data_IF_239796078169
#
_entry.id   IF_239796078169
#
_cell.length_a   1.000
_cell.length_b   1.000
_cell.length_c   1.000
_cell.angle_alpha   90.00
_cell.angle_beta   90.00
_cell.angle_gamma   90.00
#
_symmetry.space_group_name_H-M   'P 1'
#
loop_
_entity.id
_entity.type
_entity.pdbx_description
1 polymer ?
#
# COMPACT_ATOMS: atom_id res chain seq x y z
N UNK A 1 -9.87 -46.30 -16.44
CA UNK A 1 -8.56 -45.44 -16.63
C UNK A 1 -9.00 -44.22 -16.49
N UNK A 2 -9.17 -43.32 -16.04
CA UNK A 2 -9.56 -41.41 -15.62
C UNK A 2 -9.36 -41.28 -17.00
N UNK A 3 -10.30 -41.07 -17.84
CA UNK A 3 -10.77 -40.66 -19.30
C UNK A 3 -10.43 -38.97 -18.95
N UNK A 4 -9.44 -38.06 -19.98
CA UNK A 4 -9.35 -36.36 -19.73
C UNK A 4 -10.26 -36.20 -20.11
N UNK A 5 -11.11 -36.13 -21.40
CA UNK A 5 -12.43 -35.96 -21.98
C UNK A 5 -13.43 -35.69 -21.12
N UNK A 6 -13.73 -37.48 -20.06
CA UNK A 6 -14.40 -36.63 -19.29
C UNK A 6 -14.19 -35.83 -17.87
N UNK A 7 -12.55 -35.60 -17.57
CA UNK A 7 -12.47 -34.74 -16.59
C UNK A 7 -12.15 -33.33 -16.97
N UNK A 8 -12.33 -33.03 -18.62
CA UNK A 8 -12.77 -31.78 -18.80
C UNK A 8 -13.92 -31.63 -18.72
N UNK A 9 -14.61 -31.99 -19.41
CA UNK A 9 -16.24 -31.93 -19.63
C UNK A 9 -16.67 -31.70 -18.17
N UNK A 10 -16.87 -32.75 -17.25
CA UNK A 10 -17.08 -32.49 -15.63
C UNK A 10 -16.99 -31.16 -15.17
N UNK A 11 -15.41 -31.12 -15.07
CA UNK A 11 -14.86 -29.56 -14.50
C UNK A 11 -15.34 -28.69 -15.03
N UNK A 12 -15.71 -28.44 -16.28
CA UNK A 12 -16.49 -27.09 -16.60
C UNK A 12 -18.09 -27.39 -16.71
N UNK A 13 -18.74 -28.34 -16.99
CA UNK A 13 -20.02 -28.46 -17.08
C UNK A 13 -20.76 -28.05 -15.48
N UNK A 14 -19.52 -28.68 -14.52
CA UNK A 14 -19.82 -28.71 -12.51
C UNK A 14 -20.09 -26.86 -12.22
N UNK A 15 -19.25 -26.37 -13.17
CA UNK A 15 -18.70 -24.83 -12.64
C UNK A 15 -17.32 -25.46 -11.26
N UNK A 16 -17.11 -26.57 -11.95
CA UNK A 16 -15.70 -27.00 -10.68
C UNK A 16 -14.12 -26.48 -11.41
N UNK A 17 -14.22 -26.01 -12.27
CA UNK A 17 -12.82 -25.45 -13.04
C UNK A 17 -12.16 -24.39 -12.21
N UNK A 18 -11.08 -24.42 -11.56
CA UNK A 18 -10.54 -23.71 -10.90
C UNK A 18 -9.21 -22.76 -11.88
N UNK A 19 -8.32 -23.58 -12.08
CA UNK A 19 -7.26 -23.05 -13.16
C UNK A 19 -6.64 -24.18 -13.55
N UNK A 20 -5.66 -23.94 -15.04
CA UNK A 20 -4.65 -25.04 -15.52
C UNK A 20 -3.99 -25.01 -16.21
N UNK A 21 -2.64 -25.16 -16.28
CA UNK A 21 -1.51 -25.03 -16.85
C UNK A 21 -1.03 -26.14 -17.53
N UNK A 22 -0.79 -25.41 -19.22
CA UNK A 22 -0.40 -26.81 -20.21
C UNK A 22 0.92 -26.07 -20.69
N UNK A 23 2.11 -27.20 -20.18
CA UNK A 23 3.18 -26.63 -20.38
C UNK A 23 4.20 -27.70 -21.29
N UNK A 24 5.62 -27.18 -22.15
CA UNK A 24 6.41 -28.67 -22.93
C UNK A 24 5.66 -28.47 -23.44
N UNK A 25 5.40 -28.01 -24.62
CA UNK A 25 4.80 -28.04 -25.99
C UNK A 25 5.29 -29.66 -26.53
N UNK A 26 4.57 -30.52 -27.43
CA UNK A 26 4.94 -31.60 -27.90
C UNK A 26 5.75 -31.05 -29.54
N UNK A 27 5.30 -30.07 -30.13
CA UNK A 27 6.35 -29.85 -30.97
C UNK A 27 6.51 -28.18 -30.97
N UNK A 28 7.47 -27.86 -32.07
CA UNK A 28 8.16 -26.57 -32.21
C UNK A 28 6.80 -25.50 -31.79
N UNK A 29 6.10 -24.70 -31.44
CA UNK A 29 5.00 -24.64 -31.14
C UNK A 29 4.80 -22.71 -30.36
N UNK A 30 3.80 -21.62 -31.40
CA UNK A 30 4.14 -20.27 -30.39
C UNK A 30 4.39 -20.40 -29.42
N UNK A 31 3.11 -20.45 -28.25
CA UNK A 31 2.96 -20.83 -26.64
C UNK A 31 3.75 -21.83 -26.10
N UNK A 32 5.34 -21.36 -24.69
CA UNK A 32 5.71 -21.67 -24.62
C UNK A 32 4.76 -22.68 -23.06
N UNK A 33 3.87 -22.00 -22.91
CA UNK A 33 3.01 -22.52 -21.53
C UNK A 33 1.67 -21.48 -21.95
N UNK A 34 0.66 -22.59 -21.22
CA UNK A 34 -0.68 -21.45 -21.66
C UNK A 34 -1.66 -21.89 -20.03
N UNK A 35 -1.34 -20.46 -19.54
CA UNK A 35 -2.53 -20.79 -18.19
C UNK A 35 -3.98 -20.70 -18.27
N UNK A 36 -5.00 -21.27 -17.98
CA UNK A 36 -6.22 -20.65 -18.03
C UNK A 36 -6.85 -20.81 -16.50
N UNK A 37 -7.89 -19.74 -16.21
CA UNK A 37 -8.91 -19.46 -15.29
C UNK A 37 -10.24 -19.01 -15.03
N UNK A 38 -10.24 -19.82 -14.21
CA UNK A 38 -12.08 -19.24 -14.08
C UNK A 38 -12.54 -17.81 -13.79
N UNK A 39 -13.11 -16.92 -14.41
CA UNK A 39 -13.14 -15.34 -14.28
C UNK A 39 -14.88 -14.90 -14.40
N UNK A 40 -15.09 -13.73 -13.88
CA UNK A 40 -16.52 -13.17 -14.07
C UNK A 40 -16.28 -12.24 -14.44
N UNK A 41 -17.05 -11.92 -15.67
CA UNK A 41 -16.71 -10.20 -16.42
C UNK A 41 -18.17 -10.01 -16.39
N UNK A 42 -18.67 -8.46 -15.97
CA UNK A 42 -20.08 -8.14 -15.89
C UNK A 42 -21.17 -9.25 -15.45
N UNK A 43 -20.67 -10.14 -15.10
CA UNK A 43 -21.59 -11.40 -14.00
C UNK A 43 -21.89 -12.34 -15.03
N UNK A 44 -21.17 -12.84 -15.89
CA UNK A 44 -20.97 -13.46 -16.90
C UNK A 44 -19.38 -14.27 -16.58
N UNK A 45 -19.50 -15.50 -16.53
CA UNK A 45 -18.32 -16.26 -16.19
C UNK A 45 -17.76 -16.71 -17.65
N UNK A 46 -16.30 -16.54 -17.73
CA UNK A 46 -15.39 -16.71 -18.74
C UNK A 46 -14.46 -17.63 -18.15
N UNK A 47 -13.59 -18.30 -19.41
CA UNK A 47 -12.41 -19.20 -18.93
C UNK A 47 -11.13 -18.29 -19.89
N UNK A 48 -9.96 -17.53 -18.99
CA UNK A 48 -9.34 -16.92 -19.42
C UNK A 48 -7.82 -17.58 -19.96
N UNK A 49 -7.67 -17.21 -20.93
CA UNK A 49 -6.40 -18.00 -21.45
C UNK A 49 -5.16 -17.26 -21.34
N UNK A 50 -4.50 -17.02 -20.74
CA UNK A 50 -2.74 -16.64 -20.80
C UNK A 50 -2.20 -17.36 -21.76
N UNK A 51 -1.66 -16.37 -22.72
CA UNK A 51 -0.82 -17.96 -23.42
C UNK A 51 0.80 -16.56 -23.72
N UNK A 52 1.80 -17.79 -23.33
CA UNK A 52 3.04 -16.90 -22.91
C UNK A 52 3.91 -17.59 -24.10
N UNK A 53 4.62 -16.49 -24.69
CA UNK A 53 5.50 -16.49 -26.10
C UNK A 53 7.20 -16.23 -25.02
N UNK A 54 7.74 -16.16 -25.53
CA UNK A 54 9.14 -16.00 -25.31
C UNK A 54 9.48 -14.38 -24.55
N UNK A 55 8.39 -13.17 -25.17
CA UNK A 55 8.27 -11.97 -24.96
C UNK A 55 7.48 -11.08 -24.67
N UNK A 56 6.02 -11.96 -24.87
CA UNK A 56 4.71 -11.51 -24.97
C UNK A 56 3.90 -12.33 -24.22
N UNK A 57 3.04 -12.13 -23.28
CA UNK A 57 1.78 -12.66 -23.00
C UNK A 57 0.43 -12.40 -23.92
N UNK A 58 0.10 -13.08 -24.42
CA UNK A 58 -1.97 -12.90 -24.77
C UNK A 58 -2.71 -13.32 -24.40
N UNK A 59 -3.98 -12.40 -24.33
CA UNK A 59 -5.41 -12.96 -23.20
C UNK A 59 -6.24 -13.47 -23.87
N UNK A 60 -6.77 -14.44 -23.45
CA UNK A 60 -8.44 -14.51 -24.96
C UNK A 60 -9.29 -14.93 -23.66
N UNK A 61 -10.81 -14.27 -24.11
CA UNK A 61 -11.63 -14.72 -22.85
C UNK A 61 -12.62 -15.90 -23.32
N UNK A 62 -12.72 -17.54 -23.15
CA UNK A 62 -13.99 -18.06 -23.95
C UNK A 62 -15.10 -18.56 -22.84
N UNK A 63 -16.23 -18.65 -23.52
CA UNK A 63 -17.62 -18.80 -22.55
C UNK A 63 -16.83 -20.26 -22.59
N UNK A 64 -17.80 -20.86 -21.15
CA UNK A 64 -17.06 -22.32 -20.83
C UNK A 64 -17.45 -23.56 -22.07
N UNK A 65 -18.63 -23.15 -22.79
CA UNK A 65 -18.59 -23.80 -23.95
C UNK A 65 -18.00 -24.06 -24.84
N UNK A 66 -17.19 -22.85 -25.38
CA UNK A 66 -16.10 -22.79 -26.61
C UNK A 66 -14.68 -23.34 -25.49
N UNK A 67 -14.28 -23.38 -24.75
CA UNK A 67 -13.29 -23.49 -23.94
C UNK A 67 -12.97 -24.94 -23.74
N UNK A 68 -14.11 -26.01 -23.79
CA UNK A 68 -14.53 -27.50 -23.71
C UNK A 68 -13.51 -27.75 -25.34
N UNK A 69 -13.66 -27.33 -26.33
CA UNK A 69 -12.85 -27.60 -27.26
C UNK A 69 -11.67 -27.62 -27.82
N UNK A 70 -11.35 -25.81 -27.29
CA UNK A 70 -9.68 -25.27 -27.09
C UNK A 70 -9.30 -26.47 -25.79
N UNK A 71 -9.76 -26.50 -25.03
CA UNK A 71 -8.72 -27.24 -23.73
C UNK A 71 -8.29 -28.57 -24.31
N UNK A 72 -9.33 -29.40 -25.16
CA UNK A 72 -9.19 -31.05 -25.68
C UNK A 72 -7.91 -31.14 -26.42
N UNK A 73 -7.96 -29.32 -27.79
CA UNK A 73 -7.14 -29.76 -28.34
C UNK A 73 -5.75 -29.34 -27.76
N UNK A 74 -5.68 -28.53 -26.71
CA UNK A 74 -4.23 -28.36 -26.28
C UNK A 74 -4.32 -29.14 -25.03
N UNK A 75 -5.16 -30.59 -24.72
CA UNK A 75 -4.25 -31.97 -24.52
C UNK A 75 -3.09 -32.16 -25.10
N UNK A 76 -3.73 -32.19 -26.47
CA UNK A 76 -3.03 -32.51 -27.88
C UNK A 76 -1.49 -31.95 -27.69
N UNK A 77 -1.82 -30.81 -27.69
CA UNK A 77 -0.45 -29.85 -28.14
C UNK A 77 0.57 -29.72 -26.73
N UNK A 78 0.72 -30.53 -25.51
CA UNK A 78 1.29 -30.42 -24.73
C UNK A 78 1.46 -31.72 -24.28
N UNK A 79 3.07 -31.76 -23.19
CA UNK A 79 3.11 -32.83 -22.39
C UNK A 79 2.96 -32.53 -20.85
N UNK A 80 2.94 -31.32 -19.98
CA UNK A 80 2.78 -31.68 -19.16
C UNK A 80 1.61 -30.83 -18.68
N UNK A 81 0.57 -31.04 -18.24
CA UNK A 81 -1.08 -30.71 -17.99
C UNK A 81 -1.38 -30.79 -16.24
N UNK A 82 -1.46 -29.48 -15.91
CA UNK A 82 -2.22 -29.62 -14.64
C UNK A 82 -3.49 -28.72 -14.26
N UNK A 83 -4.26 -29.33 -13.70
CA UNK A 83 -5.62 -29.26 -13.80
C UNK A 83 -6.32 -29.12 -12.37
N UNK A 84 -6.41 -28.06 -11.95
CA UNK A 84 -7.11 -27.69 -10.52
C UNK A 84 -8.30 -27.88 -10.67
N UNK A 85 -9.23 -28.39 -9.76
CA UNK A 85 -10.43 -28.37 -9.77
C UNK A 85 -10.78 -28.13 -8.33
N UNK A 86 -12.66 -27.56 -7.86
CA UNK A 86 -12.79 -27.86 -6.80
C UNK A 86 -12.90 -28.82 -5.95
N UNK A 87 -12.79 -30.29 -6.70
CA UNK A 87 -13.02 -31.54 -5.84
C UNK A 87 -11.42 -32.77 -6.31
N UNK A 88 -10.86 -31.83 -6.86
CA UNK A 88 -9.53 -32.68 -6.91
C UNK A 88 -8.22 -31.87 -8.05
N UNK A 89 -7.20 -32.21 -8.24
CA UNK A 89 -5.93 -32.10 -8.54
C UNK A 89 -5.53 -32.86 -9.47
N UNK A 90 -5.63 -32.80 -11.42
CA UNK A 90 -5.09 -33.63 -11.75
C UNK A 90 -4.04 -33.20 -12.32
N UNK A 91 -3.15 -34.10 -12.62
CA UNK A 91 -1.60 -34.05 -13.08
C UNK A 91 -1.47 -35.07 -14.72
N UNK A 92 -1.64 -34.39 -15.37
CA UNK A 92 -1.75 -35.37 -16.52
C UNK A 92 -0.28 -35.17 -17.72
N UNK A 93 0.60 -36.40 -17.71
CA UNK A 93 1.83 -36.79 -18.53
C UNK A 93 2.01 -37.14 -20.14
N UNK A 94 2.00 -36.45 -20.75
CA UNK A 94 2.10 -37.21 -22.21
C UNK A 94 3.62 -37.06 -22.57
N UNK A 95 3.78 -38.61 -22.55
CA UNK A 95 5.75 -39.00 -23.19
C UNK A 95 5.50 -38.71 -24.73
N UNK A 96 6.69 -38.75 -25.33
CA UNK A 96 7.09 -38.64 -26.60
C UNK A 96 6.32 -39.46 -27.26
N UNK A 97 6.51 -40.54 -26.92
CA UNK A 97 5.40 -41.74 -27.53
C UNK A 97 4.15 -41.54 -27.61
N UNK A 98 3.28 -40.72 -26.96
CA UNK A 98 2.00 -40.53 -26.74
C UNK A 98 1.56 -41.77 -25.80
N UNK A 99 1.96 -41.85 -24.58
CA UNK A 99 1.10 -42.45 -23.72
C UNK A 99 1.37 -41.73 -22.59
N UNK A 100 -0.07 -41.80 -22.06
CA UNK A 100 -0.83 -40.60 -21.53
C UNK A 100 -0.49 -41.69 -19.35
N UNK A 101 -0.38 -40.55 -18.60
CA UNK A 101 -0.06 -40.40 -16.97
C UNK A 101 -1.27 -39.99 -16.54
N UNK A 102 -2.19 -40.09 -16.01
CA UNK A 102 -2.91 -39.18 -15.31
C UNK A 102 -2.98 -39.49 -13.69
N UNK A 103 -2.36 -39.02 -12.92
CA UNK A 103 -2.48 -39.07 -11.48
C UNK A 103 -3.93 -37.83 -10.96
N UNK A 104 -4.70 -38.14 -9.81
CA UNK A 104 -5.23 -37.29 -9.14
C UNK A 104 -5.04 -36.87 -7.75
N UNK A 105 -5.04 -36.31 -7.03
CA UNK A 105 -4.64 -35.92 -5.86
C UNK A 105 -5.78 -34.71 -5.11
N UNK A 106 -5.95 -34.78 -3.89
CA UNK A 106 -6.74 -33.84 -3.34
C UNK A 106 -6.04 -32.42 -3.80
N UNK A 107 -7.69 -31.83 -3.66
CA UNK A 107 -7.83 -30.33 -4.58
C UNK A 107 -7.16 -29.59 -3.37
N UNK A 108 -5.63 -28.88 -3.66
CA UNK A 108 -5.16 -28.09 -2.96
C UNK A 108 -5.06 -26.39 -3.02
N UNK A 109 -6.41 -26.64 -4.31
CA UNK A 109 -6.86 -24.76 -4.28
C UNK A 109 -8.53 -24.76 -4.51
N UNK A 110 -8.83 -23.88 -3.72
CA UNK A 110 -10.18 -23.43 -2.98
C UNK A 110 -10.94 -22.66 -4.46
N UNK A 111 -11.91 -22.89 -4.57
CA UNK A 111 -12.90 -22.19 -5.54
C UNK A 111 -13.19 -20.55 -4.44
N UNK A 112 -11.99 -19.89 -4.96
CA UNK A 112 -12.36 -18.68 -4.75
C UNK A 112 -12.95 -17.89 -6.31
N UNK A 113 -13.98 -17.33 -5.83
CA UNK A 113 -14.37 -16.49 -7.12
C UNK A 113 -13.88 -14.93 -7.14
N UNK A 114 -12.80 -15.42 -7.87
CA UNK A 114 -11.93 -14.33 -8.45
C UNK A 114 -13.06 -13.16 -9.59
N UNK A 115 -13.65 -12.57 -9.13
CA UNK A 115 -14.38 -11.52 -9.72
C UNK A 115 -13.39 -10.79 -10.70
N UNK A 116 -13.55 -10.48 -11.67
CA UNK A 116 -12.02 -9.79 -12.74
C UNK A 116 -12.48 -8.41 -12.20
N UNK A 117 -13.49 -7.62 -11.83
CA UNK A 117 -13.25 -6.67 -11.16
C UNK A 117 -13.99 -6.64 -9.64
N UNK A 118 -12.67 -7.31 -8.72
CA UNK A 118 -12.66 -6.44 -7.33
C UNK A 118 -13.22 -4.92 -7.40
N UNK A 119 -13.91 -4.73 -7.40
CA UNK A 119 -14.44 -3.60 -7.25
C UNK A 119 -13.50 -2.71 -5.76
N UNK A 120 -12.61 -2.30 -5.27
CA UNK A 120 -12.00 -2.34 -4.56
C UNK A 120 -12.65 -1.22 -3.88
N UNK A 121 -12.92 -2.35 -2.42
CA UNK A 121 -13.65 -2.35 -1.46
C UNK A 121 -12.78 -0.98 -0.90
N UNK A 122 -13.22 0.62 -1.15
CA UNK A 122 -12.90 1.36 -0.37
C UNK A 122 -13.14 1.75 1.18
N UNK A 123 -12.50 2.17 2.03
CA UNK A 123 -13.00 2.45 3.69
C UNK A 123 -14.26 3.52 3.56
N UNK A 124 -14.06 4.37 2.31
CA UNK A 124 -15.38 5.38 2.54
C UNK A 124 -15.65 4.66 1.04
N UNK A 125 -17.11 4.36 0.76
CA UNK A 125 -17.46 4.00 -0.46
C UNK A 125 -18.23 4.72 -1.50
N UNK A 126 -17.90 4.72 -2.61
CA UNK A 126 -18.14 5.24 -3.40
C UNK A 126 -19.87 5.50 -3.85
N UNK A 127 -20.84 6.50 -3.79
CA UNK A 127 -22.07 6.41 -4.06
C UNK A 127 -22.56 6.34 -2.40
N UNK A 128 -21.81 6.75 -1.96
CA UNK A 128 -22.65 6.95 -0.53
C UNK A 128 -22.23 8.21 0.45
N UNK A 129 -23.51 9.23 0.66
CA UNK A 129 -23.07 10.11 1.24
C UNK A 129 -21.98 10.26 2.73
N UNK A 130 -21.01 11.21 2.49
CA UNK A 130 -20.22 11.74 3.04
C UNK A 130 -19.83 13.05 3.66
N UNK A 131 -20.19 13.48 4.66
CA UNK A 131 -20.31 14.49 5.22
C UNK A 131 -19.18 15.78 4.59
N UNK A 132 -17.94 15.38 4.98
CA UNK A 132 -17.05 16.01 4.82
C UNK A 132 -16.05 16.23 3.67
N UNK A 133 -16.27 14.62 2.92
CA UNK A 133 -16.29 14.74 1.71
C UNK A 133 -16.54 15.81 0.41
N UNK A 134 -18.10 16.16 1.02
CA UNK A 134 -19.42 16.71 0.49
C UNK A 134 -18.52 18.39 0.43
N UNK A 135 -18.49 18.66 1.82
CA UNK A 135 -17.91 20.32 2.30
C UNK A 135 -16.79 20.24 2.01
N UNK A 136 -15.38 19.60 1.67
CA UNK A 136 -14.28 19.75 1.07
C UNK A 136 -14.39 19.87 -0.60
N UNK A 137 -15.53 19.26 -1.21
CA UNK A 137 -15.88 19.69 -2.94
C UNK A 137 -15.23 17.97 -3.45
N UNK A 138 -15.39 17.08 -2.84
CA UNK A 138 -14.22 15.91 -3.59
C UNK A 138 -16.06 15.08 -3.81
N UNK A 139 -17.17 15.03 -3.51
CA UNK A 139 -17.89 14.63 -3.81
C UNK A 139 -19.32 15.08 -3.63
N UNK A 140 -20.28 14.82 -4.28
CA UNK A 140 -21.58 15.72 -4.07
C UNK A 140 -22.89 14.73 -2.91
N UNK A 141 -23.52 15.44 -2.93
CA UNK A 141 -24.94 15.19 -1.77
C UNK A 141 -25.11 13.72 -2.13
N UNK A 142 -25.39 13.11 -3.14
CA UNK A 142 -25.67 12.04 -3.48
C UNK A 142 -24.46 10.92 -3.29
N UNK A 143 -23.31 11.48 -3.05
CA UNK A 143 -21.90 10.39 -2.50
C UNK A 143 -21.09 10.36 -3.78
N UNK A 144 -21.71 11.25 -4.77
CA UNK A 144 -21.16 10.93 -6.21
C UNK A 144 -19.78 11.27 -5.91
N UNK A 145 -18.51 11.32 -6.60
CA UNK A 145 -17.09 11.59 -6.09
C UNK A 145 -16.85 12.31 -7.44
N UNK A 146 -16.58 13.33 -7.54
CA UNK A 146 -16.09 14.44 -9.00
C UNK A 146 -15.23 13.58 -9.64
N UNK A 147 -15.63 13.61 -10.96
CA UNK A 147 -14.31 13.46 -11.92
C UNK A 147 -12.93 13.48 -11.32
N UNK A 148 -12.99 15.34 -11.59
CA UNK A 148 -11.65 15.96 -11.32
C UNK A 148 -10.84 15.99 -9.70
N UNK A 149 -11.91 15.18 -8.90
CA UNK A 149 -11.24 14.91 -7.56
C UNK A 149 -11.15 13.57 -7.11
N UNK A 150 -11.83 12.60 -8.25
CA UNK A 150 -11.29 10.89 -8.12
C UNK A 150 -9.72 10.90 -7.44
N UNK A 151 -8.77 10.84 -7.64
CA UNK A 151 -7.25 11.26 -7.43
C UNK A 151 -6.81 11.35 -5.73
N UNK A 152 -8.21 12.56 -5.46
CA UNK A 152 -7.93 12.98 -3.85
C UNK A 152 -8.58 11.69 -3.65
N UNK A 153 -10.10 11.47 -3.45
CA UNK A 153 -10.94 10.30 -3.31
C UNK A 153 -10.23 8.98 -3.16
N UNK A 154 -8.94 8.69 -3.91
CA UNK A 154 -8.48 7.61 -4.23
C UNK A 154 -7.05 7.76 -2.85
N UNK A 155 -6.53 8.38 -2.76
CA UNK A 155 -5.44 9.50 -1.62
C UNK A 155 -6.13 8.94 -0.65
N UNK A 156 -7.57 9.32 -0.09
CA UNK A 156 -7.77 9.59 1.15
C UNK A 156 -8.14 8.08 1.51
N UNK A 157 -8.92 7.26 0.34
CA UNK A 157 -9.28 6.33 0.91
C UNK A 157 -7.24 5.18 1.16
N UNK A 158 -6.61 5.25 0.49
CA UNK A 158 -5.42 4.87 0.60
C UNK A 158 -4.54 4.79 1.70
N UNK A 159 -4.82 6.36 1.58
CA UNK A 159 -4.53 6.77 3.72
C UNK A 159 -5.17 5.71 4.59
N UNK A 160 -6.69 6.17 4.66
CA UNK A 160 -7.34 4.82 5.64
C UNK A 160 -6.64 3.60 6.09
N UNK A 161 -6.46 2.77 4.66
CA UNK A 161 -6.35 1.51 4.53
C UNK A 161 -5.15 1.73 5.60
N UNK A 162 -4.04 2.40 5.14
CA UNK A 162 -3.04 2.36 5.98
C UNK A 162 -2.95 2.65 7.23
N UNK A 163 -3.82 3.43 7.55
CA UNK A 163 -4.40 3.77 9.11
C UNK A 163 -4.55 2.22 10.04
N UNK A 164 -5.81 1.87 9.05
CA UNK A 164 -6.19 0.47 9.62
C UNK A 164 -4.99 -0.64 9.62
N UNK A 165 -4.43 -1.06 8.62
CA UNK A 165 -3.28 -2.03 8.55
C UNK A 165 -2.45 -1.46 9.85
N UNK A 166 -1.89 0.05 10.58
CA UNK A 166 -1.21 0.26 11.49
C UNK A 166 -1.68 -0.15 13.13
N UNK A 167 -3.14 -0.29 12.54
CA UNK A 167 -4.00 -0.54 14.28
C UNK A 167 -4.62 -2.02 14.10
N UNK A 168 -4.08 -2.82 12.81
CA UNK A 168 -4.46 -4.25 12.91
C UNK A 168 -3.26 -5.15 14.26
N UNK A 169 -4.46 -5.46 15.27
CA UNK A 169 -4.33 -6.34 15.96
C UNK A 169 -3.75 -5.37 17.52
N UNK A 170 -3.98 -4.04 17.51
CA UNK A 170 -4.05 -3.30 18.97
C UNK A 170 -5.63 -2.99 19.30
N UNK A 171 -5.55 -3.32 20.65
CA UNK A 171 -6.78 -2.53 21.07
C UNK A 171 -6.89 -1.19 21.43
N UNK A 172 -7.63 -0.67 20.44
CA UNK A 172 -7.80 0.65 20.48
C UNK A 172 -9.14 0.95 21.84
N UNK A 173 -8.76 1.66 22.47
CA UNK A 173 -9.98 2.69 23.36
C UNK A 173 -10.34 3.93 23.03
N UNK A 174 -11.31 4.51 23.36
CA UNK A 174 -11.67 5.99 23.18
C UNK A 174 -10.82 6.38 24.00
N UNK A 175 -10.53 8.19 23.53
CA UNK A 175 -9.36 9.15 24.23
C UNK A 175 -8.24 8.75 23.18
N UNK A 176 -7.90 7.96 21.80
CA UNK A 176 -7.32 8.08 21.34
C UNK A 176 -7.13 9.12 20.48
N UNK A 177 -5.82 9.55 21.07
CA UNK A 177 -4.87 10.97 20.29
C UNK A 177 -4.12 11.00 19.29
N UNK A 178 -4.56 11.90 18.35
CA UNK A 178 -3.71 12.53 16.90
C UNK A 178 -3.52 13.49 16.86
N UNK A 179 -2.17 13.34 16.54
CA UNK A 179 -1.29 15.26 16.33
C UNK A 179 -1.15 14.70 14.60
N UNK A 180 -1.71 15.67 13.53
CA UNK A 180 -1.04 16.17 12.24
C UNK A 180 -0.21 17.07 12.24
N UNK A 181 0.78 17.13 12.03
CA UNK A 181 1.89 18.15 11.74
C UNK A 181 1.94 18.92 10.09
N UNK A 182 1.27 19.60 10.03
CA UNK A 182 1.35 20.62 8.78
C UNK A 182 -0.13 19.73 8.20
N UNK A 183 -1.04 20.08 8.46
CA UNK A 183 -2.00 19.57 8.03
C UNK A 183 -2.83 19.76 6.96
N UNK A 184 -2.52 21.36 6.51
CA UNK A 184 -3.28 21.66 5.19
C UNK A 184 -4.26 22.00 5.47
N UNK A 185 -5.02 21.71 3.85
CA UNK A 185 -6.44 21.61 3.78
C UNK A 185 -7.21 20.78 4.35
N UNK A 186 -6.59 19.83 5.42
CA UNK A 186 -6.66 18.94 6.21
C UNK A 186 -7.92 17.73 5.90
N UNK A 187 -7.61 17.48 4.27
CA UNK A 187 -8.61 16.18 3.96
C UNK A 187 -8.43 15.17 5.00
N UNK A 188 -7.11 14.64 4.69
CA UNK A 188 -6.42 13.64 5.74
C UNK A 188 -6.81 13.62 7.06
N UNK A 189 -6.66 14.58 7.88
CA UNK A 189 -6.99 15.10 8.95
C UNK A 189 -8.58 14.36 9.31
N UNK A 190 -10.02 15.37 8.54
CA UNK A 190 -10.74 14.98 8.30
C UNK A 190 -11.36 13.78 8.18
N UNK A 191 -10.93 12.95 7.53
CA UNK A 191 -10.78 11.51 6.88
C UNK A 191 -10.37 10.83 8.06
N UNK A 192 -9.34 11.34 8.82
CA UNK A 192 -9.09 9.94 10.17
C UNK A 192 -9.93 10.36 11.35
N UNK A 193 -10.70 11.48 11.53
CA UNK A 193 -12.00 11.84 12.43
C UNK A 193 -12.81 11.00 12.38
N UNK A 194 -13.53 10.65 10.80
CA UNK A 194 -14.81 10.37 10.45
C UNK A 194 -14.43 8.64 10.44
N UNK A 195 -13.25 8.39 10.06
CA UNK A 195 -12.49 6.96 9.94
C UNK A 195 -12.97 6.43 11.64
N UNK A 196 -12.15 7.44 12.47
CA UNK A 196 -12.54 6.55 13.97
C UNK A 196 -13.43 7.21 14.57
N UNK A 197 -14.39 7.80 14.08
CA UNK A 197 -15.75 8.24 14.78
C UNK A 197 -17.10 7.74 14.19
N UNK A 198 -16.65 7.76 12.99
CA UNK A 198 -18.19 7.16 12.38
C UNK A 198 -17.63 5.49 11.65
N UNK A 199 -16.93 5.13 11.33
CA UNK A 199 -16.47 3.88 10.40
C UNK A 199 -16.03 3.21 11.81
N UNK A 200 -15.38 3.12 12.75
CA UNK A 200 -14.74 2.64 14.05
C UNK A 200 -15.42 2.54 15.28
N UNK A 201 -16.70 3.75 15.57
CA UNK A 201 -16.85 3.98 16.59
C UNK A 201 -16.09 3.94 17.85
N UNK A 202 -14.94 5.00 17.75
CA UNK A 202 -14.04 5.11 18.38
C UNK A 202 -13.88 6.73 18.98
N UNK A 203 -14.39 7.23 20.04
CA UNK A 203 -14.14 8.39 20.37
C UNK A 203 -12.32 8.91 20.56
N UNK A 204 -12.16 10.04 19.34
CA UNK A 204 -10.61 10.33 19.35
C UNK A 204 -10.19 11.78 19.64
N UNK A 205 -9.57 12.29 19.61
CA UNK A 205 -9.20 13.84 19.58
C UNK A 205 -7.83 13.82 19.04
N UNK A 206 -8.06 14.76 17.88
CA UNK A 206 -7.06 14.87 16.81
C UNK A 206 -7.13 16.67 16.76
N UNK A 207 -5.80 17.04 16.64
CA UNK A 207 -5.08 18.13 16.52
C UNK A 207 -4.57 17.91 15.65
N UNK A 208 -4.88 18.98 14.06
CA UNK A 208 -3.80 19.87 13.18
C UNK A 208 -3.21 20.75 13.54
N UNK A 209 -1.99 21.23 12.75
CA UNK A 209 -0.94 21.61 12.70
C UNK A 209 -0.62 22.80 11.54
N UNK A 210 -0.74 23.96 11.62
CA UNK A 210 -0.01 24.44 10.47
C UNK A 210 0.44 25.72 10.95
N UNK A 211 0.99 26.67 9.73
CA UNK A 211 1.73 27.56 9.77
C UNK A 211 0.94 28.66 9.40
N UNK A 212 -0.06 27.90 8.36
CA UNK A 212 -1.16 29.26 7.82
C UNK A 212 -2.35 29.44 8.47
N UNK A 213 -2.53 30.94 9.08
CA UNK A 213 -3.84 31.18 9.69
C UNK A 213 -5.11 30.89 9.05
N UNK A 214 -4.81 31.03 7.92
CA UNK A 214 -6.30 30.94 6.82
C UNK A 214 -6.61 29.85 6.76
N UNK A 215 -5.63 28.57 6.55
CA UNK A 215 -5.83 27.33 6.54
C UNK A 215 -6.59 27.30 7.91
N UNK A 216 -5.97 27.47 8.82
CA UNK A 216 -6.46 26.84 10.21
C UNK A 216 -7.79 27.80 10.41
N UNK A 217 -8.15 28.89 10.17
CA UNK A 217 -9.55 29.27 10.37
C UNK A 217 -10.52 28.71 9.42
N UNK A 218 -10.09 28.25 8.03
CA UNK A 218 -10.88 27.68 7.20
C UNK A 218 -11.27 25.92 7.69
N UNK A 219 -10.26 25.41 8.32
CA UNK A 219 -10.59 23.89 9.00
C UNK A 219 -11.16 23.88 10.37
N UNK A 220 -11.06 25.23 10.98
CA UNK A 220 -11.86 25.01 12.45
C UNK A 220 -13.26 25.02 11.97
N UNK A 221 -13.93 26.46 11.29
CA UNK A 221 -15.16 26.40 10.51
C UNK A 221 -15.47 25.55 10.17
N UNK A 222 -15.25 24.65 8.76
CA UNK A 222 -15.50 23.31 8.45
C UNK A 222 -15.62 22.42 9.53
N UNK A 223 -14.74 22.15 10.57
CA UNK A 223 -15.18 20.90 11.94
C UNK A 223 -16.15 21.27 12.57
N UNK A 224 -15.97 22.89 12.89
CA UNK A 224 -17.59 23.06 13.56
C UNK A 224 -18.89 22.80 12.66
N UNK A 225 -19.15 23.16 10.94
CA UNK A 225 -20.25 22.87 10.13
C UNK A 225 -20.71 21.43 10.05
N UNK A 226 -19.23 20.44 10.53
CA UNK A 226 -19.42 19.00 10.75
C UNK A 226 -20.04 18.75 11.88
N UNK A 227 -19.95 19.75 12.87
CA UNK A 227 -20.15 19.05 14.59
C UNK A 227 -19.19 18.02 14.83
N UNK A 228 -17.88 18.32 14.31
CA UNK A 228 -16.86 17.38 14.75
C UNK A 228 -15.93 17.63 15.55
N UNK A 229 -16.64 18.11 17.10
CA UNK A 229 -16.53 18.90 18.29
C UNK A 229 -14.93 18.46 19.05
N UNK A 230 -13.81 17.26 18.87
CA UNK A 230 -13.21 16.65 19.29
C UNK A 230 -11.63 16.50 17.90
N UNK A 231 -12.35 17.25 16.73
CA UNK A 231 -11.48 18.02 15.98
C UNK A 231 -11.21 19.57 16.24
N UNK A 232 -10.13 19.78 16.91
CA UNK A 232 -8.70 20.95 16.35
C UNK A 232 -8.33 21.01 15.53
N UNK A 233 -7.71 22.86 15.22
CA UNK A 233 -6.93 23.28 14.27
C UNK A 233 -6.06 24.38 15.22
N UNK A 234 -5.11 24.47 15.11
CA UNK A 234 -4.21 25.09 15.62
C UNK A 234 -2.74 25.72 14.83
N UNK A 235 -2.53 27.40 15.08
CA UNK A 235 -1.63 27.64 14.14
C UNK A 235 -0.43 27.66 14.91
N UNK A 236 0.47 27.44 14.58
CA UNK A 236 1.73 27.12 15.33
C UNK A 236 2.65 26.00 14.67
N UNK A 237 4.12 26.49 14.88
CA UNK A 237 5.56 25.57 14.27
C UNK A 237 5.31 23.87 15.43
N UNK A 238 5.85 23.41 14.24
CA UNK A 238 6.31 22.07 14.82
C UNK A 238 7.06 21.83 16.49
N UNK A 239 8.55 22.91 16.31
CA UNK A 239 9.43 22.70 16.91
C UNK A 239 8.68 23.60 18.67
N UNK A 240 7.48 24.46 18.30
CA UNK A 240 7.20 24.94 19.39
C UNK A 240 6.01 24.22 20.42
N UNK A 241 5.83 23.60 19.66
CA UNK A 241 4.11 22.60 20.02
C UNK A 241 4.27 22.10 20.95
N UNK A 242 4.04 21.88 22.48
CA UNK A 242 3.76 20.64 23.55
C UNK A 242 2.56 20.55 23.37
N UNK A 243 2.61 18.72 23.52
CA UNK A 243 1.44 18.52 24.43
C UNK A 243 1.43 17.49 25.68
N UNK A 244 0.48 17.74 26.60
CA UNK A 244 0.75 17.17 27.72
C UNK A 244 0.56 15.66 28.31
N UNK A 245 -0.41 15.45 27.30
CA UNK A 245 -1.13 14.13 27.36
C UNK A 245 -0.67 13.28 26.62
N UNK A 246 -0.45 11.85 27.10
CA UNK A 246 -0.51 10.60 25.88
C UNK A 246 -1.03 10.97 24.17
N UNK A 247 0.19 11.03 23.49
CA UNK A 247 -0.26 11.28 21.81
C UNK A 247 -0.32 9.79 21.77
N UNK A 248 -1.36 8.85 20.87
CA UNK A 248 -1.28 7.50 20.24
C UNK A 248 -0.80 7.64 18.98
N UNK A 249 -0.96 9.19 18.13
CA UNK A 249 -0.39 8.70 16.39
C UNK A 249 -0.33 10.11 16.24
N UNK A 250 0.80 10.00 15.23
CA UNK A 250 1.42 11.32 14.87
C UNK A 250 1.34 11.19 13.33
N UNK A 251 1.06 12.15 12.58
CA UNK A 251 0.95 11.92 11.29
C UNK A 251 1.70 13.53 10.72
N UNK A 252 2.18 13.49 9.50
CA UNK A 252 3.01 14.31 8.81
C UNK A 252 2.90 14.09 7.54
N UNK A 253 2.49 15.28 6.78
CA UNK A 253 2.53 14.51 5.42
C UNK A 253 2.72 15.94 4.59
N UNK A 254 2.95 16.81 4.81
CA UNK A 254 3.40 18.14 4.37
C UNK A 254 4.71 18.79 5.06
N UNK A 255 4.94 18.45 6.41
CA UNK A 255 6.06 19.08 6.77
C UNK A 255 7.02 18.42 5.78
N UNK A 256 8.07 19.98 5.97
CA UNK A 256 9.16 20.12 4.65
C UNK A 256 10.19 19.58 5.25
N UNK A 257 11.37 19.14 4.98
CA UNK A 257 13.08 19.05 5.25
C UNK A 257 13.09 18.49 6.62
N UNK A 258 13.17 19.19 7.60
CA UNK A 258 14.37 19.24 8.82
C UNK A 258 12.91 19.51 10.04
N UNK A 259 11.45 20.10 9.44
CA UNK A 259 10.24 19.92 10.28
C UNK A 259 9.99 18.35 10.30
N UNK A 260 9.77 17.56 8.93
CA UNK A 260 9.94 15.98 9.35
C UNK A 260 10.52 15.65 10.37
N UNK A 261 11.82 15.74 10.41
CA UNK A 261 12.86 15.44 11.63
C UNK A 261 11.96 15.44 13.02
N UNK A 262 11.91 17.36 12.94
CA UNK A 262 11.10 17.78 14.35
C UNK A 262 9.74 16.30 14.79
N UNK A 263 9.22 16.25 13.73
CA UNK A 263 7.60 16.03 14.14
C UNK A 263 8.29 14.44 14.40
N UNK A 264 8.91 13.44 13.97
CA UNK A 264 9.19 12.34 14.28
C UNK A 264 10.22 12.53 15.80
N UNK A 265 11.47 13.29 15.84
CA UNK A 265 11.69 13.13 16.80
C UNK A 265 10.53 13.95 18.15
N UNK A 266 9.53 14.51 17.97
CA UNK A 266 8.64 14.81 18.83
C UNK A 266 7.58 13.34 19.22
N UNK A 267 7.19 12.92 18.27
CA UNK A 267 6.22 11.49 18.61
C UNK A 267 7.66 10.48 19.13
N UNK A 268 8.34 10.43 18.71
CA UNK A 268 9.59 9.79 19.60
C UNK A 268 9.52 10.13 20.83
N UNK A 269 9.76 11.54 21.49
CA UNK A 269 9.33 11.94 22.98
C UNK A 269 8.19 11.71 23.20
N UNK A 270 6.89 11.72 22.82
CA UNK A 270 5.77 11.50 23.23
C UNK A 270 5.62 9.99 23.53
N UNK A 271 6.33 9.07 23.21
CA UNK A 271 6.06 7.71 23.25
C UNK A 271 5.21 6.92 21.86
N UNK A 272 4.68 8.04 21.12
CA UNK A 272 3.66 7.28 20.12
C UNK A 272 3.62 5.79 19.55
N UNK A 273 2.57 5.18 19.81
CA UNK A 273 2.23 3.81 18.82
C UNK A 273 2.32 3.82 17.81
N UNK A 274 2.41 4.82 17.22
CA UNK A 274 1.92 4.90 15.05
C UNK A 274 2.23 6.29 15.13
N UNK A 275 3.41 6.32 13.84
CA UNK A 275 3.96 7.75 12.99
C UNK A 275 3.65 6.93 11.45
N UNK A 276 3.09 7.99 10.62
CA UNK A 276 2.55 8.05 9.92
C UNK A 276 3.53 9.54 8.66
N UNK A 277 3.93 9.64 8.31
CA UNK A 277 4.79 10.56 7.80
C UNK A 277 4.95 10.06 5.95
N UNK A 278 4.90 11.11 5.18
CA UNK A 278 5.20 11.67 3.78
C UNK A 278 6.20 12.71 3.43
N UNK A 279 7.58 12.37 3.90
CA UNK A 279 8.47 13.53 3.18
C UNK A 279 8.55 14.03 1.91
N UNK A 280 8.60 15.64 1.95
CA UNK A 280 8.42 16.06 0.43
C UNK A 280 9.41 16.66 -0.06
N UNK A 281 10.23 16.93 1.00
CA UNK A 281 11.54 17.64 0.64
C UNK A 281 12.79 17.06 1.88
N UNK A 282 13.91 17.07 1.03
CA UNK A 282 14.84 16.37 1.86
C UNK A 282 16.14 17.31 1.42
N UNK A 283 16.44 18.81 2.06
CA UNK A 283 17.53 19.59 1.49
C UNK A 283 18.81 19.80 2.25
N UNK A 284 18.40 18.62 3.47
CA UNK A 284 19.65 18.85 4.27
C UNK A 284 20.86 18.22 3.80
N UNK A 285 20.13 16.99 3.36
CA UNK A 285 21.65 15.70 2.77
C UNK A 285 22.20 16.35 1.54
N UNK A 286 21.41 17.25 0.49
CA UNK A 286 21.66 17.53 -0.70
C UNK A 286 22.91 17.52 -0.61
N UNK A 287 23.49 18.66 0.50
CA UNK A 287 24.71 19.55 0.58
C UNK A 287 25.83 18.87 1.87
N UNK A 288 25.51 17.67 2.04
CA UNK A 288 26.18 16.50 3.17
C UNK A 288 26.50 15.40 2.40
N UNK A 289 25.93 15.00 1.68
CA UNK A 289 26.26 13.44 1.23
C UNK A 289 27.52 13.76 0.17
N UNK A 290 28.52 12.92 0.93
CA UNK A 290 29.96 12.87 0.19
C UNK A 290 30.20 10.93 0.37
N UNK A 291 31.07 10.24 -1.25
CA UNK A 291 31.26 9.18 -1.07
C UNK A 291 32.21 9.02 -2.60
N UNK A 292 33.58 8.62 -2.21
CA UNK A 292 34.37 9.05 -3.11
C UNK A 292 33.91 7.55 -4.19
N UNK A 293 33.75 6.17 -4.21
CA UNK A 293 33.02 5.59 -5.07
C UNK A 293 31.94 6.23 -6.06
N UNK A 294 30.88 6.89 -5.66
CA UNK A 294 30.12 6.99 -6.10
C UNK A 294 29.83 8.50 -6.53
N UNK A 295 31.72 9.30 -6.65
CA UNK A 295 31.67 10.64 -6.60
C UNK A 295 31.04 10.69 -8.71
N UNK A 296 31.07 9.50 -9.31
CA UNK A 296 30.97 9.54 -10.68
C UNK A 296 29.29 10.16 -10.95
N UNK A 297 28.33 9.33 -9.83
CA UNK A 297 27.36 9.82 -9.70
C UNK A 297 26.75 11.11 -9.40
N UNK A 298 27.27 11.32 -7.98
CA UNK A 298 27.16 12.61 -7.04
C UNK A 298 27.34 13.86 -7.45
N UNK A 299 28.64 13.95 -9.05
CA UNK A 299 28.40 15.00 -9.14
C UNK A 299 27.71 15.77 -10.70
N UNK A 300 26.42 14.74 -10.80
CA UNK A 300 25.07 15.12 -11.54
C UNK A 300 24.31 15.82 -10.95
N UNK A 301 23.78 16.75 -10.74
CA UNK A 301 23.12 17.49 -9.29
C UNK A 301 21.21 16.73 -9.61
N UNK A 302 21.03 16.02 -10.78
CA UNK A 302 19.74 15.61 -10.65
C UNK A 302 19.81 14.02 -9.62
N UNK A 303 20.80 13.54 -10.14
CA UNK A 303 21.20 12.03 -9.26
C UNK A 303 21.39 12.52 -8.13
N UNK A 304 22.34 13.11 -7.36
CA UNK A 304 22.80 13.62 -6.06
C UNK A 304 21.49 13.88 -5.35
N UNK A 305 20.25 14.73 -6.25
CA UNK A 305 19.39 15.27 -5.43
C UNK A 305 18.46 14.04 -4.91
N UNK A 306 18.01 13.13 -6.03
CA UNK A 306 17.09 11.85 -6.00
C UNK A 306 18.30 10.87 -5.10
N UNK A 307 19.28 10.64 -4.39
CA UNK A 307 19.96 9.85 -3.92
C UNK A 307 19.36 10.41 -2.21
N UNK A 308 20.10 11.90 -2.36
CA UNK A 308 19.97 12.85 -1.14
C UNK A 308 18.53 12.48 -0.34
N UNK A 309 17.36 12.49 -1.40
CA UNK A 309 15.98 12.09 -1.04
C UNK A 309 15.72 9.98 0.05
N UNK A 310 16.88 9.91 -1.02
CA UNK A 310 16.07 7.98 -0.64
C UNK A 310 16.84 8.00 0.71
N UNK A 311 17.88 8.46 0.57
CA UNK A 311 19.20 8.15 1.72
C UNK A 311 18.76 9.09 2.71
N UNK A 312 18.11 10.16 2.77
CA UNK A 312 17.37 10.80 3.76
C UNK A 312 16.04 10.05 4.77
N UNK A 313 15.54 9.54 3.85
CA UNK A 313 13.88 8.78 3.96
C UNK A 313 14.61 7.39 5.19
N UNK A 314 15.89 6.54 4.53
CA UNK A 314 16.08 5.18 4.93
C UNK A 314 17.10 5.94 6.36
N UNK A 315 17.76 6.73 6.11
CA UNK A 315 18.01 7.43 7.65
C UNK A 315 16.99 7.63 8.94
N UNK A 316 15.95 8.39 8.27
CA UNK A 316 15.00 8.97 9.04
C UNK A 316 14.24 7.11 9.94
N UNK A 317 14.01 6.16 8.60
CA UNK A 317 13.27 4.94 8.95
C UNK A 317 14.26 4.13 10.04
N UNK A 318 15.85 4.07 9.51
CA UNK A 318 17.01 3.72 10.38
C UNK A 318 17.05 4.17 12.05
N UNK A 319 16.64 5.48 11.95
CA UNK A 319 16.69 6.04 13.35
C UNK A 319 15.11 5.91 14.47
N UNK A 320 14.11 6.12 13.62
CA UNK A 320 12.87 5.38 14.14
C UNK A 320 13.44 3.87 14.63
N UNK A 321 13.79 2.89 13.70
CA UNK A 321 14.56 1.66 14.61
C UNK A 321 15.23 1.14 15.66
N UNK A 322 15.90 2.52 15.56
CA UNK A 322 17.29 2.69 16.68
C UNK A 322 16.07 3.35 18.35
N UNK A 323 14.90 3.53 18.19
CA UNK A 323 14.18 3.66 18.82
C UNK A 323 13.17 3.15 19.47
N UNK A 324 13.10 2.05 18.52
CA UNK A 324 12.22 0.69 19.36
C UNK A 324 10.80 0.66 18.17
N UNK A 325 10.61 1.33 16.81
CA UNK A 325 9.80 1.06 16.41
C UNK A 325 10.27 -0.48 14.85
N UNK A 326 9.26 -0.86 14.77
CA UNK A 326 8.96 -1.59 13.33
C UNK A 326 8.28 -0.45 12.05
N UNK A 327 9.66 -0.53 11.19
CA UNK A 327 9.83 0.87 10.18
C UNK A 327 9.09 -0.35 9.21
N UNK A 328 8.19 0.46 7.83
CA UNK A 328 8.04 -0.07 6.40
C UNK A 328 7.95 1.41 5.61
N UNK A 329 8.82 1.40 4.28
CA UNK A 329 8.86 2.56 3.76
C UNK A 329 7.98 1.66 2.72
N UNK A 330 6.87 2.41 2.03
CA UNK A 330 6.12 2.37 1.39
C UNK A 330 5.71 3.02 0.09
N UNK A 331 5.14 2.98 -1.14
CA UNK A 331 4.58 3.74 -1.68
C UNK A 331 2.75 4.23 -1.38
N UNK A 332 2.77 5.66 -1.31
CA UNK A 332 1.47 6.47 -0.61
C UNK A 332 0.33 6.89 -2.01
N UNK A 333 1.09 7.23 -3.35
CA UNK A 333 0.47 7.49 -4.18
C UNK A 333 0.88 7.65 -5.61
N UNK A 334 0.37 7.46 -6.42
CA UNK A 334 1.18 6.72 -7.77
C UNK A 334 2.26 7.98 -8.01
N UNK A 335 3.27 7.65 -8.85
CA UNK A 335 4.67 8.45 -9.28
C UNK A 335 3.94 8.90 -10.18
N UNK A 336 3.42 9.04 -10.77
CA UNK A 336 2.63 10.23 -12.05
C UNK A 336 2.17 11.12 -11.03
N UNK A 337 1.79 11.27 -9.91
CA UNK A 337 1.71 12.22 -9.36
C UNK A 337 2.90 13.23 -8.61
N UNK A 338 3.78 12.57 -8.28
CA UNK A 338 4.99 13.15 -7.63
C UNK A 338 6.34 11.75 -7.39
N UNK A 339 7.51 12.05 -7.84
CA UNK A 339 8.37 11.14 -7.50
C UNK A 339 9.03 11.16 -6.10
N UNK A 340 8.43 12.40 -5.42
CA UNK A 340 8.43 11.80 -3.73
C UNK A 340 6.98 11.33 -3.18
N UNK A 341 6.87 9.96 -3.48
CA UNK A 341 5.56 9.54 -2.63
C UNK A 341 6.12 8.21 -1.62
N UNK A 342 7.03 8.31 -1.11
CA UNK A 342 7.74 7.40 0.22
C UNK A 342 6.66 7.95 1.41
N UNK A 343 5.91 6.78 1.67
CA UNK A 343 5.26 7.14 3.04
C UNK A 343 6.27 6.08 4.25
N UNK A 344 6.40 6.38 5.20
CA UNK A 344 7.03 6.01 6.06
C UNK A 344 5.97 5.69 7.78
N UNK A 345 5.98 3.95 7.49
CA UNK A 345 5.12 4.16 8.47
C UNK A 345 5.77 3.41 9.60
N UNK A 346 5.75 3.89 10.40
CA UNK A 346 6.40 3.18 12.02
C UNK A 346 5.70 3.28 13.25
N UNK A 347 5.54 1.76 13.25
CA UNK A 347 4.93 1.03 15.05
C UNK A 347 5.87 0.68 15.80
N UNK A 348 5.09 1.12 17.38
CA UNK A 348 5.85 0.73 18.34
C UNK A 348 5.81 -0.80 18.38
N UNK A 349 7.05 -1.51 18.71
CA UNK A 349 7.26 -2.77 18.61
C UNK A 349 7.97 -2.76 20.27
N UNK A 350 8.83 -1.86 20.32
CA UNK A 350 10.05 -2.59 21.81
C UNK A 350 10.69 -3.46 21.42
N UNK A 351 11.24 -3.83 20.18
CA UNK A 351 12.74 -4.70 20.17
C UNK A 351 13.84 -4.09 20.55
N UNK A 352 14.75 -5.27 20.79
CA UNK A 352 15.99 -5.13 21.11
C UNK A 352 16.57 -4.21 19.86
N UNK A 353 16.96 -3.01 19.74
CA UNK A 353 17.48 -1.70 18.94
C UNK A 353 19.30 -1.85 18.57
N UNK A 354 20.00 -2.79 19.87
CA UNK A 354 21.13 -2.48 19.73
C UNK A 354 21.99 -2.75 18.26
N UNK A 355 21.25 -3.63 17.31
CA UNK A 355 21.32 -4.09 15.96
C UNK A 355 21.20 -2.89 15.05
N UNK A 356 19.99 -2.07 15.64
CA UNK A 356 19.84 -1.16 14.68
C UNK A 356 20.36 0.02 14.51
N UNK A 357 21.38 0.34 15.62
CA UNK A 357 22.17 1.73 16.75
C UNK A 357 23.13 1.15 15.22
N UNK A 358 24.21 -0.06 15.47
CA UNK A 358 25.05 -0.39 14.48
C UNK A 358 24.89 0.21 12.93
N UNK A 359 23.44 -0.54 12.30
CA UNK A 359 23.26 0.07 11.33
C UNK A 359 23.05 0.99 10.70
N UNK A 360 22.64 1.97 11.64
CA UNK A 360 22.60 3.52 11.44
C UNK A 360 23.47 4.30 11.29
N UNK A 361 24.79 3.40 12.31
CA UNK A 361 26.21 4.62 12.57
C UNK A 361 26.61 3.97 11.52
N UNK A 362 26.54 2.79 10.69
CA UNK A 362 27.25 1.99 9.65
C UNK A 362 26.79 3.01 8.38
N UNK A 363 25.38 3.53 8.27
CA UNK A 363 25.19 3.58 7.24
C UNK A 363 25.80 5.06 6.90
N UNK A 364 25.59 6.20 8.06
CA UNK A 364 25.88 7.46 8.19
C UNK A 364 27.80 7.40 7.89
N UNK A 365 28.28 6.65 8.23
CA UNK A 365 30.12 6.24 7.66
C UNK A 365 29.90 6.21 6.34
N UNK A 366 29.31 5.11 5.74
CA UNK A 366 29.24 5.52 4.13
C UNK A 366 29.19 6.69 3.51
N UNK A 367 28.42 7.14 4.06
CA UNK A 367 27.41 8.65 3.34
C UNK A 367 28.46 9.93 3.99
N UNK A 368 29.41 9.35 4.85
CA UNK A 368 30.24 10.74 5.34
C UNK A 368 29.18 11.61 6.34
N UNK A 369 28.19 11.17 6.97
CA UNK A 369 27.63 12.43 7.60
C UNK A 369 27.50 12.17 9.03
N UNK A 370 28.06 13.05 9.26
CA UNK A 370 28.01 13.90 10.75
C UNK A 370 26.88 14.70 10.76
N UNK A 371 26.60 15.52 11.92
CA UNK A 371 25.75 16.48 12.78
C UNK A 371 24.60 16.66 11.93
N UNK A 372 23.66 15.35 11.92
CA UNK A 372 22.43 15.77 11.63
C UNK A 372 21.40 16.24 12.12
N UNK A 373 20.33 17.04 11.73
CA UNK A 373 19.64 17.73 12.74
C UNK A 373 18.53 16.66 13.53
N UNK A 374 17.86 15.67 12.84
CA UNK A 374 17.15 14.66 14.08
C UNK A 374 18.10 14.53 14.98
N UNK A 375 19.40 14.30 14.86
CA UNK A 375 20.20 13.75 15.98
C UNK A 375 19.90 15.00 16.96
N UNK A 376 20.21 16.37 16.70
CA UNK A 376 20.89 17.13 17.49
C UNK A 376 19.21 18.09 17.94
N UNK A 377 18.29 17.57 17.55
CA UNK A 377 16.68 18.39 18.01
C UNK A 377 16.49 16.97 19.01
N UNK A 378 16.71 15.42 18.94
CA UNK A 378 16.82 14.21 19.95
C UNK A 378 17.17 14.73 20.82
N UNK A 379 18.53 15.35 20.74
CA UNK A 379 19.43 15.42 22.18
C UNK A 379 18.76 16.81 22.63
N UNK A 380 18.61 17.75 21.97
CA UNK A 380 17.88 18.73 22.84
C UNK A 380 16.41 18.50 23.49
N UNK A 381 15.96 17.89 23.28
CA UNK A 381 14.40 17.59 23.62
C UNK A 381 14.60 16.29 24.74
N UNK A 382 15.80 15.89 25.01
CA UNK A 382 15.84 14.72 26.06
C UNK A 382 17.07 15.33 26.83
N UNK A 383 17.68 16.43 26.74
CA UNK A 383 18.52 16.96 27.62
C UNK A 383 17.61 17.63 28.42
#
# INVERSE_FOLDING_TARGET
MLNIDEIIKNSLTENKFIYGIFATPRVKFQYKKITVRAIVIKGISYLQLEKFTDKQVFHENLTYEAAFDVLLNMVNEYRNINLFTSDADYQILISKKGNIKVTQNEPAKKLKKEEHNKEKQYIISENQPCDFLEILGVMNKDGKVYTKKYDKFKQINKFLEIVDDSLAGKSIQDGFTIIDFGCGKAYLTFALYYYFYYIREIKVNITGLDLKEEVIEFCNETAKKLNYEALQFMYGDISDFEYKNKVNMVVTLHACDTATDAALVKAIAWDCDIILSVPCCQHELFNKIENEDLKPMLKHGLIKERMSSLITDSLRSLFLETKGYKVQLMEFISMEHTPKNILIRAVKANKNTKPKEIEYEDFKKLWNLNDLFIENYYKKLND
#
